data_IF_832262402144
#
_entry.id   IF_832262402144
#
_cell.length_a   1.000
_cell.length_b   1.000
_cell.length_c   1.000
_cell.angle_alpha   90.00
_cell.angle_beta   90.00
_cell.angle_gamma   90.00
#
_symmetry.space_group_name_H-M   'P 1'
#
loop_
_entity.id
_entity.type
_entity.pdbx_description
1 polymer ?
#
# COMPACT_ATOMS: atom_id res chain seq x y z
N UNK A 1 -23.53 2.50 -49.81
CA UNK A 1 -22.98 2.54 -48.71
C UNK A 1 -22.27 3.97 -48.67
N UNK A 2 -23.68 5.19 -47.79
CA UNK A 2 -23.24 6.29 -47.87
C UNK A 2 -22.10 6.31 -46.66
N UNK A 3 -20.85 6.89 -47.25
CA UNK A 3 -20.05 7.76 -46.47
C UNK A 3 -20.10 8.46 -45.81
N UNK A 4 -20.80 8.51 -44.43
CA UNK A 4 -21.25 9.21 -43.58
C UNK A 4 -19.81 10.84 -43.63
N UNK A 5 -20.01 12.05 -43.88
CA UNK A 5 -19.52 12.90 -43.79
C UNK A 5 -18.45 12.53 -42.49
N UNK A 6 -17.41 12.42 -42.85
CA UNK A 6 -16.06 12.31 -41.64
C UNK A 6 -16.23 13.71 -40.47
N UNK A 7 -16.78 14.00 -39.98
CA UNK A 7 -16.82 14.79 -38.51
C UNK A 7 -15.74 15.21 -38.32
N UNK A 8 -15.28 15.97 -38.61
CA UNK A 8 -13.86 17.29 -37.67
C UNK A 8 -14.75 17.72 -36.98
N UNK A 9 -14.30 17.86 -35.60
CA UNK A 9 -14.31 18.99 -34.63
C UNK A 9 -13.01 20.19 -34.91
N UNK A 10 -13.29 20.90 -34.76
CA UNK A 10 -13.15 22.24 -33.92
C UNK A 10 -11.93 22.69 -33.16
N UNK A 11 -10.72 22.88 -33.03
CA UNK A 11 -10.15 23.38 -32.03
C UNK A 11 -10.92 24.06 -30.32
N UNK A 12 -12.15 24.88 -30.60
CA UNK A 12 -12.86 25.06 -29.41
C UNK A 12 -14.06 24.12 -29.05
N UNK A 13 -14.55 23.38 -30.74
CA UNK A 13 -15.54 22.23 -30.06
C UNK A 13 -14.79 21.35 -29.51
N UNK A 14 -13.13 21.23 -29.70
CA UNK A 14 -12.19 20.24 -28.79
C UNK A 14 -12.58 20.03 -27.31
N UNK A 15 -11.84 21.79 -26.90
CA UNK A 15 -11.76 21.89 -25.66
C UNK A 15 -13.27 22.43 -24.96
N UNK A 16 -14.65 22.87 -25.39
CA UNK A 16 -15.30 22.82 -25.53
C UNK A 16 -16.61 21.47 -24.34
N UNK A 17 -15.87 20.53 -25.73
CA UNK A 17 -16.58 18.88 -25.07
C UNK A 17 -15.19 18.51 -23.75
N UNK A 18 -13.82 18.82 -23.74
CA UNK A 18 -13.14 18.61 -22.71
C UNK A 18 -13.51 19.17 -21.15
N UNK A 19 -13.94 20.34 -21.33
CA UNK A 19 -13.98 20.89 -20.44
C UNK A 19 -15.87 20.58 -19.51
N UNK A 20 -16.36 20.37 -20.69
CA UNK A 20 -17.57 19.82 -20.06
C UNK A 20 -17.69 18.59 -19.46
N UNK A 21 -17.09 17.19 -20.48
CA UNK A 21 -16.82 16.12 -19.93
C UNK A 21 -15.99 16.35 -18.29
N UNK A 22 -15.18 16.98 -18.31
CA UNK A 22 -14.85 17.42 -16.88
C UNK A 22 -15.88 17.36 -15.43
N UNK A 23 -16.27 18.89 -16.05
CA UNK A 23 -17.59 19.62 -15.23
C UNK A 23 -18.74 18.16 -14.80
N UNK A 24 -18.38 17.23 -16.01
CA UNK A 24 -20.10 16.31 -15.47
C UNK A 24 -19.23 15.30 -14.19
N UNK A 25 -18.27 15.05 -15.05
CA UNK A 25 -17.21 13.78 -14.00
C UNK A 25 -17.07 14.26 -12.89
N UNK A 26 -16.92 15.65 -12.18
CA UNK A 26 -16.33 16.26 -11.33
C UNK A 26 -17.98 16.46 -9.99
N UNK A 27 -18.77 16.89 -10.79
CA UNK A 27 -20.36 16.46 -10.19
C UNK A 27 -20.46 15.03 -9.91
N UNK A 28 -19.78 14.04 -10.13
CA UNK A 28 -20.06 13.04 -10.08
C UNK A 28 -20.93 12.21 -10.78
N UNK A 29 -21.75 12.95 -12.06
CA UNK A 29 -22.21 12.37 -13.09
C UNK A 29 -21.60 11.64 -14.27
N UNK A 30 -21.15 10.43 -13.78
CA UNK A 30 -20.10 9.39 -14.32
C UNK A 30 -20.87 9.07 -16.13
N UNK A 31 -21.66 8.89 -16.40
CA UNK A 31 -22.41 8.34 -17.25
C UNK A 31 -22.76 9.76 -18.32
N UNK A 32 -23.45 10.65 -17.80
CA UNK A 32 -22.97 12.52 -18.45
C UNK A 32 -22.07 12.53 -19.11
N UNK A 33 -20.66 12.10 -18.15
CA UNK A 33 -19.51 12.53 -18.67
C UNK A 33 -18.67 11.54 -20.11
N UNK A 34 -19.77 9.90 -19.72
CA UNK A 34 -18.98 9.24 -20.39
C UNK A 34 -19.63 9.25 -22.19
N UNK A 35 -21.31 9.81 -22.37
CA UNK A 35 -21.58 9.52 -23.55
C UNK A 35 -21.10 11.54 -24.20
N UNK A 36 -20.92 12.21 -23.16
CA UNK A 36 -20.12 14.14 -23.88
C UNK A 36 -18.90 13.46 -24.34
N UNK A 37 -18.27 12.78 -23.64
CA UNK A 37 -16.71 12.11 -24.39
C UNK A 37 -16.83 11.46 -25.95
N UNK A 38 -17.51 10.61 -26.20
CA UNK A 38 -17.92 10.29 -27.03
C UNK A 38 -17.52 10.77 -28.88
N UNK A 39 -18.05 11.99 -28.95
CA UNK A 39 -17.49 12.87 -30.18
C UNK A 39 -15.95 12.78 -30.29
N UNK A 40 -14.99 13.08 -29.00
CA UNK A 40 -13.47 13.25 -29.10
C UNK A 40 -13.26 11.44 -29.61
N UNK A 41 -13.61 10.79 -28.73
CA UNK A 41 -13.53 9.44 -29.09
C UNK A 41 -13.49 9.07 -30.12
N UNK A 42 -14.46 9.23 -31.16
CA UNK A 42 -14.78 8.98 -33.04
C UNK A 42 -13.57 9.26 -33.28
N UNK A 43 -13.30 11.23 -33.60
CA UNK A 43 -12.32 11.67 -34.22
C UNK A 43 -10.64 11.72 -34.45
N UNK A 44 -10.75 11.43 -32.90
CA UNK A 44 -9.16 11.17 -32.43
C UNK A 44 -8.07 10.54 -33.01
N UNK A 45 -8.93 9.22 -33.77
CA UNK A 45 -7.82 8.37 -34.49
C UNK A 45 -7.40 9.07 -36.04
N UNK A 46 -7.87 10.42 -36.45
CA UNK A 46 -7.36 11.27 -37.53
C UNK A 46 -6.86 12.76 -37.00
N UNK A 47 -7.05 12.94 -35.62
CA UNK A 47 -7.38 14.36 -35.14
C UNK A 47 -6.52 14.10 -33.11
N UNK A 48 -5.13 14.46 -33.62
CA UNK A 48 -4.12 14.19 -32.70
C UNK A 48 -4.38 15.29 -31.03
N UNK A 49 -5.74 16.14 -31.86
CA UNK A 49 -5.99 17.43 -30.88
C UNK A 49 -7.21 16.75 -29.88
N UNK A 50 -7.92 15.99 -30.82
CA UNK A 50 -8.94 15.41 -29.70
C UNK A 50 -8.02 14.04 -29.15
N UNK A 51 -7.12 13.54 -29.74
CA UNK A 51 -6.51 12.44 -28.78
C UNK A 51 -5.76 12.91 -27.44
N UNK A 52 -5.69 14.18 -27.84
CA UNK A 52 -4.95 14.54 -26.35
C UNK A 52 -6.20 15.16 -25.72
N UNK A 53 -7.00 15.80 -25.65
CA UNK A 53 -7.93 15.99 -25.18
C UNK A 53 -8.36 15.17 -24.22
N UNK A 54 -8.83 13.92 -25.01
CA UNK A 54 -9.21 12.36 -24.36
C UNK A 54 -7.93 12.05 -23.46
N UNK A 55 -7.13 12.46 -23.33
CA UNK A 55 -5.79 12.16 -22.25
C UNK A 55 -6.25 13.15 -21.23
N UNK A 56 -6.12 14.72 -21.44
CA UNK A 56 -6.49 15.28 -20.28
C UNK A 56 -7.69 14.91 -19.28
N UNK A 57 -8.60 14.46 -20.49
CA UNK A 57 -9.46 13.82 -19.33
C UNK A 57 -9.33 12.66 -18.37
N UNK A 58 -8.31 11.61 -18.87
CA UNK A 58 -7.67 10.38 -18.39
C UNK A 58 -6.85 11.13 -17.46
N UNK A 59 -5.91 12.41 -17.45
CA UNK A 59 -5.08 12.46 -16.51
C UNK A 59 -5.80 12.96 -15.43
N UNK A 60 -6.99 13.58 -16.01
CA UNK A 60 -8.04 14.47 -14.28
C UNK A 60 -8.72 13.11 -13.42
N UNK A 61 -8.64 11.85 -13.62
CA UNK A 61 -8.95 11.03 -12.99
C UNK A 61 -10.53 10.86 -12.84
N UNK A 62 -11.11 11.82 -14.17
CA UNK A 62 -12.48 11.48 -14.16
C UNK A 62 -13.36 10.62 -14.54
N UNK A 63 -12.62 9.21 -15.33
CA UNK A 63 -13.36 8.26 -15.64
C UNK A 63 -13.36 7.30 -14.98
N UNK A 64 -13.97 5.60 -15.00
CA UNK A 64 -13.97 4.79 -14.89
C UNK A 64 -12.41 3.82 -15.36
N UNK A 65 -11.27 3.68 -14.45
CA UNK A 65 -10.48 2.67 -14.71
C UNK A 65 -10.35 2.12 -15.75
N UNK A 66 -11.37 1.38 -15.89
CA UNK A 66 -11.91 0.36 -17.94
C UNK A 66 -11.99 1.41 -18.49
N UNK A 67 -12.47 2.52 -18.35
CA UNK A 67 -12.53 2.95 -19.68
C UNK A 67 -11.39 4.18 -19.68
N UNK A 68 -11.10 4.73 -19.07
CA UNK A 68 -9.47 4.96 -18.90
C UNK A 68 -8.47 4.16 -19.78
N UNK A 69 -8.51 2.91 -19.83
CA UNK A 69 -7.43 1.95 -20.24
C UNK A 69 -8.13 1.42 -21.65
N UNK A 70 -9.52 1.42 -21.95
CA UNK A 70 -10.01 1.47 -23.05
C UNK A 70 -9.30 2.71 -24.30
N UNK A 71 -9.53 3.90 -23.44
CA UNK A 71 -8.93 5.02 -24.16
C UNK A 71 -7.52 4.95 -24.80
N UNK A 72 -6.91 4.76 -23.63
CA UNK A 72 -5.12 4.64 -23.85
C UNK A 72 -4.89 3.64 -24.86
N UNK A 73 -5.76 2.53 -25.13
CA UNK A 73 -5.06 1.61 -25.65
C UNK A 73 -5.44 1.94 -27.16
N UNK A 74 -7.31 2.54 -27.14
CA UNK A 74 -7.32 3.13 -28.87
C UNK A 74 -6.65 4.36 -29.20
N UNK A 75 -6.11 5.27 -27.96
CA UNK A 75 -4.84 6.15 -28.68
C UNK A 75 -3.38 5.73 -28.93
N UNK A 76 -2.70 5.04 -27.90
CA UNK A 76 -1.93 4.24 -28.43
C UNK A 76 -2.27 3.64 -29.57
N UNK A 77 -3.15 3.28 -30.34
CA UNK A 77 -2.97 1.84 -31.11
C UNK A 77 -3.10 2.84 -32.63
N UNK A 78 -3.83 4.32 -32.07
CA UNK A 78 -3.72 5.13 -33.94
C UNK A 78 -2.92 5.88 -34.05
N UNK A 79 -2.33 6.33 -32.96
CA UNK A 79 -0.76 7.13 -32.88
C UNK A 79 0.57 6.76 -32.68
N UNK A 80 0.38 5.36 -33.22
CA UNK A 80 1.63 4.61 -32.72
C UNK A 80 3.14 5.57 -33.08
N UNK A 81 2.98 6.16 -33.99
CA UNK A 81 4.50 6.80 -34.56
C UNK A 81 4.19 8.43 -33.92
N UNK A 82 3.37 9.05 -33.15
CA UNK A 82 3.21 10.42 -32.39
C UNK A 82 4.06 10.21 -31.21
N UNK A 83 5.25 10.74 -31.37
CA UNK A 83 6.02 10.77 -30.23
C UNK A 83 5.48 11.58 -28.68
N UNK A 84 4.53 12.52 -29.31
CA UNK A 84 4.20 13.46 -28.51
C UNK A 84 2.38 13.28 -28.08
N UNK A 85 1.51 12.34 -28.55
CA UNK A 85 0.73 11.50 -27.90
C UNK A 85 0.98 10.38 -27.52
N UNK A 86 2.33 9.79 -27.35
CA UNK A 86 2.65 8.27 -27.64
C UNK A 86 3.62 8.79 -26.01
N UNK A 87 4.14 9.69 -25.37
CA UNK A 87 4.43 10.73 -24.17
C UNK A 87 3.54 11.09 -23.16
N UNK A 88 2.10 11.42 -23.71
CA UNK A 88 0.71 11.79 -23.01
C UNK A 88 0.25 10.43 -22.77
N UNK A 89 0.00 9.44 -23.77
CA UNK A 89 -0.25 8.24 -23.04
C UNK A 89 0.42 7.86 -21.91
N UNK A 90 2.18 7.59 -22.20
CA UNK A 90 2.51 6.95 -20.76
C UNK A 90 2.21 7.44 -19.48
N UNK A 91 2.54 9.12 -19.58
CA UNK A 91 2.08 9.47 -18.47
C UNK A 91 0.73 8.95 -17.57
N UNK A 92 -0.27 9.36 -18.40
CA UNK A 92 -1.48 8.68 -18.18
C UNK A 92 -1.81 7.43 -17.77
N UNK A 93 -0.86 6.84 -18.16
CA UNK A 93 -1.05 5.00 -17.68
C UNK A 93 -0.99 5.04 -15.77
N UNK A 94 -0.70 6.23 -15.21
CA UNK A 94 -0.77 6.29 -13.74
C UNK A 94 -1.98 6.31 -13.03
N UNK A 95 -3.11 7.21 -14.37
CA UNK A 95 -4.22 7.29 -14.00
C UNK A 95 -5.47 6.28 -14.14
N UNK A 96 -5.27 5.21 -15.10
CA UNK A 96 -5.66 4.03 -15.18
C UNK A 96 -4.65 2.43 -14.54
N UNK A 97 -4.41 3.03 -13.09
CA UNK A 97 -3.59 2.17 -12.13
C UNK A 97 -4.23 2.22 -10.96
N UNK A 98 -4.63 1.56 -10.04
CA UNK A 98 -5.00 1.57 -8.57
C UNK A 98 -4.34 2.42 -7.89
N UNK A 99 -4.77 3.43 -7.81
CA UNK A 99 -3.21 4.31 -6.81
C UNK A 99 -3.81 3.88 -5.42
N UNK A 100 -4.83 3.74 -4.77
CA UNK A 100 -5.18 3.51 -4.02
C UNK A 100 -4.75 2.28 -2.81
N UNK A 101 -4.83 1.11 -4.02
CA UNK A 101 -4.21 0.04 -3.71
C UNK A 101 -2.71 -0.03 -3.62
N UNK A 102 -1.85 0.70 -3.44
CA UNK A 102 -0.86 0.68 -3.42
C UNK A 102 0.38 -0.40 -3.37
N UNK A 103 -0.47 -1.47 -2.58
CA UNK A 103 0.90 -2.75 -3.02
C UNK A 103 -0.23 -3.64 -3.62
N UNK A 104 -1.22 -3.34 -4.77
CA UNK A 104 -1.35 -4.17 -5.88
C UNK A 104 -0.41 -4.90 -6.50
N UNK A 105 -1.43 -6.25 -7.41
CA UNK A 105 -0.20 -6.89 -8.71
C UNK A 105 0.17 -5.18 -9.45
N UNK A 106 1.28 -5.69 -10.37
CA UNK A 106 1.16 -4.59 -11.51
C UNK A 106 0.60 -4.92 -12.57
N UNK A 107 0.08 -4.01 -13.28
CA UNK A 107 -1.13 -3.85 -14.27
C UNK A 107 -1.47 -5.26 -15.35
N UNK A 108 -2.30 -6.02 -15.81
CA UNK A 108 -2.18 -7.09 -16.52
C UNK A 108 -3.08 -6.84 -17.94
N UNK A 109 -3.19 -4.98 -17.96
CA UNK A 109 -3.68 -4.85 -19.46
C UNK A 109 -2.18 -4.46 -20.35
N UNK A 110 -3.10 -5.21 -21.68
CA UNK A 110 -1.30 -5.16 -22.59
C UNK A 110 -0.79 -3.71 -23.06
N UNK A 111 -1.77 -2.68 -22.52
CA UNK A 111 -1.53 -1.62 -23.13
C UNK A 111 -0.16 -0.83 -22.49
N UNK A 112 -0.14 -1.26 -21.15
CA UNK A 112 1.27 -0.85 -20.11
C UNK A 112 2.50 -1.40 -21.04
N UNK A 113 2.81 -2.62 -21.45
CA UNK A 113 3.50 -3.47 -21.93
C UNK A 113 4.13 -2.01 -23.36
N UNK A 114 2.74 -2.75 -24.15
CA UNK A 114 2.42 -1.89 -25.63
C UNK A 114 3.45 -0.47 -25.67
N UNK A 115 2.95 0.14 -24.95
CA UNK A 115 3.16 1.72 -24.81
C UNK A 115 4.32 1.84 -24.36
N UNK A 116 5.41 1.34 -23.28
CA UNK A 116 6.57 1.01 -22.68
C UNK A 116 7.62 0.67 -23.54
N UNK A 117 7.11 -0.26 -24.62
CA UNK A 117 8.04 -0.95 -25.54
C UNK A 117 8.15 0.47 -26.64
N UNK A 118 6.90 1.03 -27.29
CA UNK A 118 7.02 2.13 -27.91
C UNK A 118 7.96 3.37 -27.52
N UNK A 119 7.72 3.56 -26.49
CA UNK A 119 8.33 4.72 -25.48
C UNK A 119 10.14 4.47 -26.06
N UNK A 120 10.39 3.24 -25.33
CA UNK A 120 11.84 2.72 -25.27
C UNK A 120 12.06 3.15 -26.85
N UNK A 121 11.64 2.63 -27.59
CA UNK A 121 12.17 2.84 -29.46
C UNK A 121 12.25 4.17 -29.32
N UNK A 122 11.23 4.92 -29.09
CA UNK A 122 11.35 6.19 -29.45
C UNK A 122 12.17 7.23 -28.86
N UNK A 123 12.35 7.05 -27.37
CA UNK A 123 13.50 7.56 -26.52
C UNK A 123 14.88 7.34 -27.16
N UNK A 124 15.49 6.34 -27.84
CA UNK A 124 16.91 5.91 -28.67
C UNK A 124 16.48 6.54 -29.83
N UNK A 125 15.32 6.70 -30.58
CA UNK A 125 14.88 7.45 -32.14
C UNK A 125 15.62 8.78 -31.79
N UNK A 126 15.08 9.33 -30.74
CA UNK A 126 14.90 10.90 -30.11
C UNK A 126 16.34 11.47 -29.22
N UNK A 127 17.36 10.20 -29.18
CA UNK A 127 18.12 10.47 -28.43
C UNK A 127 19.31 12.05 -28.21
N UNK A 128 19.70 12.70 -27.47
CA UNK A 128 20.11 14.18 -27.42
C UNK A 128 19.69 14.61 -27.81
N UNK A 129 18.19 14.60 -28.68
CA UNK A 129 16.75 15.79 -29.09
C UNK A 129 16.46 16.13 -28.00
N UNK A 130 15.81 17.46 -28.00
CA UNK A 130 14.95 18.40 -27.50
C UNK A 130 13.57 17.08 -26.80
N UNK A 131 12.80 16.45 -28.08
CA UNK A 131 11.98 15.49 -28.06
C UNK A 131 12.19 14.46 -26.82
N UNK A 132 13.75 13.81 -26.71
CA UNK A 132 13.94 13.40 -26.10
C UNK A 132 12.81 13.14 -24.32
N UNK A 133 13.07 14.79 -23.76
CA UNK A 133 12.40 14.89 -22.41
C UNK A 133 11.49 13.97 -22.47
N UNK A 134 10.15 14.29 -23.15
CA UNK A 134 8.64 13.86 -22.86
C UNK A 134 8.17 13.07 -23.09
N UNK A 135 9.25 12.17 -24.19
CA UNK A 135 9.21 10.35 -24.37
C UNK A 135 9.99 10.13 -23.10
N UNK A 136 11.15 10.46 -22.20
CA UNK A 136 11.55 9.95 -21.66
C UNK A 136 10.36 10.28 -19.81
N UNK A 137 9.86 10.75 -19.82
CA UNK A 137 8.59 11.03 -19.16
C UNK A 137 7.96 10.88 -19.14
N UNK A 138 6.96 10.12 -20.16
CA UNK A 138 6.13 9.02 -20.77
C UNK A 138 6.96 7.53 -20.12
N UNK A 139 8.16 7.24 -20.58
CA UNK A 139 8.50 6.39 -20.56
C UNK A 139 9.01 5.55 -19.09
N UNK A 140 9.40 6.93 -18.16
CA UNK A 140 9.77 6.66 -16.89
C UNK A 140 8.32 6.53 -16.26
N UNK A 141 7.37 7.17 -16.47
CA UNK A 141 5.91 7.05 -15.31
C UNK A 141 5.71 5.28 -15.93
N UNK A 142 5.26 5.27 -17.18
CA UNK A 142 4.87 3.88 -17.92
C UNK A 142 5.55 2.81 -16.97
N UNK A 143 6.45 2.29 -17.44
CA UNK A 143 7.34 1.56 -16.38
C UNK A 143 7.69 1.77 -15.26
N UNK A 144 7.31 2.54 -14.40
CA UNK A 144 7.50 2.59 -13.10
C UNK A 144 5.77 1.56 -12.53
N UNK A 145 4.53 2.41 -13.30
CA UNK A 145 3.46 1.60 -13.37
C UNK A 145 3.54 -0.43 -13.73
N UNK A 146 4.22 -0.90 -14.57
CA UNK A 146 4.62 -1.97 -14.46
C UNK A 146 6.00 -2.93 -13.18
N UNK A 147 5.50 -2.40 -11.82
CA UNK A 147 6.19 -2.26 -10.81
C UNK A 147 7.69 -3.04 -11.34
N UNK A 148 8.08 -4.17 -10.36
CA UNK A 148 9.58 -4.91 -10.84
C UNK A 148 10.06 -4.87 -12.45
N UNK A 149 8.76 -5.32 -13.30
CA UNK A 149 9.20 -5.56 -14.35
C UNK A 149 9.97 -4.82 -15.50
N UNK A 150 9.88 -3.53 -14.92
CA UNK A 150 10.61 -2.70 -15.97
C UNK A 150 11.49 -1.87 -15.02
N UNK A 151 12.00 -2.31 -13.63
CA UNK A 151 12.09 -1.17 -12.94
C UNK A 151 13.85 -0.54 -13.45
N UNK A 152 14.65 -1.47 -14.64
CA UNK A 152 15.77 -0.80 -15.03
C UNK A 152 15.40 0.34 -16.66
N UNK A 153 14.69 -0.12 -16.94
CA UNK A 153 14.01 1.14 -17.89
C UNK A 153 13.24 2.20 -17.21
N UNK A 154 12.69 2.37 -16.11
CA UNK A 154 12.24 3.11 -14.63
C UNK A 154 13.34 3.96 -14.71
N UNK A 155 13.84 3.51 -14.03
CA UNK A 155 15.41 4.16 -13.36
C UNK A 155 16.21 4.81 -14.45
N UNK A 156 16.95 4.03 -15.33
CA UNK A 156 17.71 5.28 -16.02
C UNK A 156 16.93 5.73 -16.99
N UNK A 157 15.49 5.98 -17.00
CA UNK A 157 14.86 7.05 -17.78
C UNK A 157 14.78 8.23 -16.70
N UNK A 158 14.32 7.98 -15.39
CA UNK A 158 14.27 9.09 -14.21
C UNK A 158 16.01 9.35 -14.32
N UNK A 159 16.66 9.13 -14.18
CA UNK A 159 18.60 9.32 -13.94
C UNK A 159 18.74 10.40 -15.42
N UNK A 160 18.44 9.97 -16.36
CA UNK A 160 18.37 10.52 -17.81
C UNK A 160 17.96 12.03 -17.62
N UNK A 161 16.24 11.71 -17.28
CA UNK A 161 15.69 13.20 -16.90
C UNK A 161 16.47 14.39 -16.09
N UNK A 162 17.11 13.58 -14.60
CA UNK A 162 17.83 14.73 -14.12
C UNK A 162 19.43 14.89 -14.32
N UNK A 163 19.64 14.53 -15.58
CA UNK A 163 21.02 15.12 -16.44
C UNK A 163 20.31 16.12 -17.66
N UNK A 164 19.03 15.70 -17.79
CA UNK A 164 18.77 16.62 -18.98
C UNK A 164 18.23 18.08 -18.22
N UNK A 165 17.79 17.98 -17.18
CA UNK A 165 16.72 19.08 -16.26
C UNK A 165 17.62 18.95 -14.88
N UNK A 166 19.02 19.28 -14.48
CA UNK A 166 19.57 19.15 -13.26
C UNK A 166 18.88 19.81 -12.25
N UNK A 167 18.23 21.26 -12.95
CA UNK A 167 17.55 21.94 -11.83
C UNK A 167 15.97 21.96 -11.70
N UNK A 168 15.32 20.76 -12.34
CA UNK A 168 13.92 20.68 -12.44
C UNK A 168 13.86 19.61 -11.20
N UNK A 169 13.56 20.89 -9.88
CA UNK A 169 13.03 19.71 -8.75
C UNK A 169 12.23 18.21 -9.02
N UNK A 170 11.25 18.44 -9.71
CA UNK A 170 10.28 17.28 -10.50
C UNK A 170 10.96 16.06 -10.90
N UNK A 171 11.88 16.21 -11.42
CA UNK A 171 12.56 15.15 -12.03
C UNK A 171 13.31 14.11 -10.83
N UNK A 172 14.03 14.82 -9.81
CA UNK A 172 14.43 14.53 -8.64
C UNK A 172 13.28 13.85 -7.58
N UNK A 173 12.56 14.69 -7.71
CA UNK A 173 11.48 14.29 -6.49
C UNK A 173 10.79 12.83 -7.63
N UNK A 174 10.43 12.33 -8.61
CA UNK A 174 10.15 11.46 -9.30
C UNK A 174 10.95 10.05 -9.02
N UNK A 175 12.34 10.49 -9.32
CA UNK A 175 13.32 9.58 -8.39
C UNK A 175 13.21 9.13 -7.42
N UNK A 176 13.14 9.85 -6.64
CA UNK A 176 12.57 9.81 -5.61
C UNK A 176 11.73 8.89 -5.07
N UNK A 177 10.49 9.06 -5.74
CA UNK A 177 9.68 8.32 -5.46
C UNK A 177 9.42 6.81 -5.96
N UNK A 178 10.62 6.40 -7.08
CA UNK A 178 11.14 5.51 -7.97
C UNK A 178 11.66 4.63 -6.40
N UNK A 179 12.93 4.91 -5.97
CA UNK A 179 13.70 4.74 -4.95
C UNK A 179 13.06 4.55 -3.35
N UNK A 180 11.79 5.01 -3.66
CA UNK A 180 10.72 5.08 -2.44
C UNK A 180 10.08 3.64 -2.10
N UNK A 181 9.15 3.22 -3.51
CA UNK A 181 8.96 2.06 -3.85
C UNK A 181 9.29 0.67 -3.96
N UNK A 182 11.17 0.98 -4.08
CA UNK A 182 12.10 0.00 -4.56
C UNK A 182 12.78 -0.15 -3.28
N UNK A 183 11.99 0.54 -1.91
CA UNK A 183 13.30 -0.55 -0.87
C UNK A 183 14.24 1.27 -0.69
N UNK A 184 15.11 1.25 -1.65
CA UNK A 184 16.23 2.04 -2.44
C UNK A 184 16.46 3.04 -1.32
N UNK A 185 15.75 3.33 0.36
CA UNK A 185 15.53 4.54 0.93
C UNK A 185 16.51 5.42 1.01
N UNK A 186 17.98 5.24 0.91
CA UNK A 186 19.39 6.03 1.15
C UNK A 186 19.32 6.86 -0.15
N UNK A 187 18.95 5.99 -1.40
CA UNK A 187 18.92 6.95 -2.90
C UNK A 187 17.64 8.05 -2.74
N UNK A 188 16.63 7.33 -2.33
CA UNK A 188 15.52 8.37 -2.25
C UNK A 188 15.28 9.41 -1.06
N UNK A 189 16.60 9.51 -0.27
CA UNK A 189 16.43 10.58 0.56
C UNK A 189 16.82 11.79 -0.03
N UNK A 190 18.65 11.03 -0.68
CA UNK A 190 19.23 12.22 -1.94
C UNK A 190 18.68 12.96 -2.59
N UNK A 191 17.76 11.89 -3.35
CA UNK A 191 16.77 12.62 -4.66
C UNK A 191 16.00 13.31 -4.31
N UNK A 192 15.49 13.11 -2.85
CA UNK A 192 14.32 14.23 -2.16
C UNK A 192 14.98 15.18 -1.70
N UNK A 193 15.88 15.15 -0.76
CA UNK A 193 16.95 16.29 -0.58
C UNK A 193 16.87 17.96 -1.64
N UNK A 194 17.52 16.41 -2.73
CA UNK A 194 17.76 17.75 -4.15
C UNK A 194 16.65 18.46 -4.81
N UNK A 195 15.45 17.75 -4.78
CA UNK A 195 14.44 17.95 -4.95
C UNK A 195 13.58 19.12 -4.26
N UNK A 196 13.72 19.22 -2.72
CA UNK A 196 13.27 19.64 -2.02
C UNK A 196 14.26 21.29 -2.19
N UNK A 197 15.40 20.99 -2.38
CA UNK A 197 16.23 22.42 -2.57
C UNK A 197 16.40 23.27 -3.17
N UNK A 198 15.86 22.54 -4.57
CA UNK A 198 15.76 22.96 -5.73
C UNK A 198 13.90 23.99 -5.80
N UNK A 199 13.26 23.51 -4.51
CA UNK A 199 11.98 23.96 -4.84
C UNK A 199 12.25 25.09 -4.67
N UNK A 200 11.31 26.32 -5.28
CA UNK A 200 11.36 28.03 -4.69
C UNK A 200 10.46 28.54 -3.32
N UNK A 201 9.61 27.08 -2.78
CA UNK A 201 8.77 26.90 -1.72
C UNK A 201 9.00 25.82 -1.71
N UNK A 202 8.15 25.47 -0.01
CA UNK A 202 8.30 23.91 0.50
C UNK A 202 7.00 23.66 -0.53
N UNK A 203 7.57 22.06 -0.25
CA UNK A 203 6.47 21.06 -1.23
C UNK A 203 6.29 20.64 -0.61
N UNK A 204 5.37 19.83 0.01
CA UNK A 204 4.54 19.39 1.32
C UNK A 204 5.10 17.39 0.51
N UNK A 205 4.79 17.29 -0.46
CA UNK A 205 5.19 15.99 -1.37
C UNK A 205 6.65 15.47 -1.29
N UNK A 206 7.54 16.56 -1.23
CA UNK A 206 8.93 16.16 -1.34
C UNK A 206 9.15 15.57 0.00
N UNK A 207 8.42 16.97 1.22
CA UNK A 207 9.00 16.27 2.62
C UNK A 207 8.50 14.97 2.94
N UNK A 208 7.23 14.78 2.69
CA UNK A 208 6.66 13.53 2.89
C UNK A 208 7.48 12.28 2.73
N UNK A 209 7.68 12.28 1.30
CA UNK A 209 8.99 10.96 0.44
C UNK A 209 10.45 11.05 0.92
N UNK A 210 10.81 12.19 1.30
CA UNK A 210 11.86 12.53 2.28
C UNK A 210 11.94 11.64 4.10
N UNK A 211 11.09 12.23 4.39
CA UNK A 211 10.46 11.57 5.55
C UNK A 211 10.42 10.18 5.87
N UNK A 212 9.50 10.00 5.01
CA UNK A 212 9.42 8.13 4.48
C UNK A 212 10.15 7.51 4.37
N UNK A 213 11.27 8.06 3.06
CA UNK A 213 12.97 7.27 3.34
C UNK A 213 13.84 7.30 4.07
N UNK A 214 13.68 8.75 5.06
CA UNK A 214 15.09 8.87 6.08
C UNK A 214 14.16 7.67 6.98
N UNK A 215 13.21 7.81 7.06
CA UNK A 215 13.07 6.74 8.38
C UNK A 215 13.24 4.84 7.74
N UNK A 216 12.95 4.87 6.60
CA UNK A 216 13.17 3.76 5.93
C UNK A 216 14.42 3.63 6.07
N UNK A 217 15.29 4.44 5.76
CA UNK A 217 17.07 4.10 5.55
C UNK A 217 17.78 4.24 6.86
N UNK A 218 16.51 4.54 8.27
CA UNK A 218 17.10 4.25 9.76
C UNK A 218 17.92 5.83 9.99
N UNK A 219 18.22 6.89 8.97
CA UNK A 219 18.63 8.15 9.27
C UNK A 219 18.13 9.11 10.05
N UNK A 220 17.72 8.34 11.46
CA UNK A 220 17.35 9.20 12.14
C UNK A 220 17.13 10.66 12.12
N UNK A 221 17.80 10.92 12.10
CA UNK A 221 18.95 12.28 12.03
C UNK A 221 17.97 13.17 10.96
N UNK A 222 17.84 13.35 9.70
CA UNK A 222 17.45 13.43 8.48
C UNK A 222 15.76 13.00 9.04
N UNK A 223 15.56 12.28 9.49
CA UNK A 223 13.79 11.64 9.61
C UNK A 223 13.24 12.62 10.50
N UNK A 224 14.30 13.16 11.74
CA UNK A 224 13.49 13.44 13.12
C UNK A 224 13.11 15.06 12.49
N UNK A 225 14.63 15.66 11.83
CA UNK A 225 14.60 16.90 11.38
C UNK A 225 13.41 17.61 10.54
N UNK A 226 12.56 16.73 9.37
CA UNK A 226 12.09 16.67 8.25
C UNK A 226 10.67 16.75 9.10
N UNK A 227 10.32 15.26 10.08
CA UNK A 227 9.09 15.81 10.45
C UNK A 227 8.89 17.07 11.78
N UNK A 228 9.53 17.33 12.38
CA UNK A 228 9.72 18.59 12.97
C UNK A 228 9.35 19.20 12.49
N UNK A 229 10.14 20.28 11.00
CA UNK A 229 9.64 20.99 9.86
C UNK A 229 9.02 20.66 9.45
N UNK A 230 7.83 20.01 9.91
CA UNK A 230 6.34 19.49 8.92
C UNK A 230 5.71 19.71 10.12
N UNK A 231 5.57 20.30 11.60
CA UNK A 231 5.15 19.93 12.80
C UNK A 231 5.07 19.12 13.65
N UNK A 232 5.44 17.72 13.19
CA UNK A 232 5.44 16.66 14.26
C UNK A 232 5.76 16.99 15.74
N UNK A 233 5.32 16.46 16.68
CA UNK A 233 5.45 16.55 17.96
C UNK A 233 6.29 15.45 18.22
N UNK A 234 7.41 14.69 17.84
CA UNK A 234 8.11 13.23 17.80
C UNK A 234 9.63 13.82 18.14
N UNK A 235 10.00 12.85 18.73
CA UNK A 235 11.85 12.93 19.38
C UNK A 235 12.08 11.13 19.34
N UNK A 236 13.27 11.37 19.62
CA UNK A 236 14.23 9.87 19.24
C UNK A 236 13.17 8.74 20.29
N UNK A 237 12.99 7.52 19.79
CA UNK A 237 11.92 6.93 20.15
C UNK A 237 12.94 5.49 20.49
N UNK A 238 11.62 4.44 20.89
CA UNK A 238 12.23 3.09 21.62
C UNK A 238 12.86 2.47 20.40
N UNK A 239 13.08 2.39 19.47
CA UNK A 239 13.56 2.01 17.98
C UNK A 239 14.86 2.70 17.42
N UNK A 240 15.53 3.55 18.56
CA UNK A 240 16.14 4.54 17.32
C UNK A 240 15.52 5.20 16.62
N UNK A 241 14.15 5.47 16.07
CA UNK A 241 13.73 6.00 14.92
C UNK A 241 12.24 7.05 15.61
N UNK A 242 12.26 8.30 14.55
CA UNK A 242 11.44 9.05 15.49
C UNK A 242 9.99 8.93 15.51
N UNK A 243 9.68 9.10 17.28
CA UNK A 243 8.28 8.32 18.06
C UNK A 243 8.17 9.47 18.59
N UNK A 244 6.84 9.52 18.37
CA UNK A 244 5.28 10.62 18.95
C UNK A 244 4.39 9.49 19.26
N UNK A 245 2.79 10.41 19.54
CA UNK A 245 1.64 9.82 20.16
C UNK A 245 1.07 10.03 19.09
N UNK A 246 0.22 9.41 18.22
CA UNK A 246 -0.81 9.07 17.27
C UNK A 246 -1.76 8.07 17.73
N UNK A 247 -3.03 8.86 17.01
CA UNK A 247 -4.41 8.07 16.66
C UNK A 247 -4.08 6.31 16.11
N UNK A 248 -4.63 5.63 16.91
CA UNK A 248 -4.36 4.29 16.68
C UNK A 248 -4.84 4.26 14.68
N UNK A 249 -4.36 3.95 14.25
CA UNK A 249 -4.58 3.05 12.20
C UNK A 249 -4.68 1.48 12.58
N UNK A 250 -4.94 1.58 11.15
CA UNK A 250 -4.90 -0.25 10.85
C UNK A 250 -3.91 0.20 9.42
N UNK A 251 -3.49 -1.00 9.72
CA UNK A 251 -2.60 -1.47 8.15
C UNK A 251 -2.47 -2.68 7.69
N UNK A 252 -2.70 -2.71 6.14
CA UNK A 252 -3.30 -3.88 5.40
C UNK A 252 -1.83 -4.13 5.10
N UNK A 253 -1.47 -5.49 6.02
CA UNK A 253 -0.34 -6.26 5.96
C UNK A 253 0.05 -7.14 4.92
N UNK A 254 0.97 -7.18 4.03
CA UNK A 254 1.37 -8.10 2.87
C UNK A 254 2.04 -9.12 3.29
N UNK A 255 2.41 -10.34 3.02
CA UNK A 255 3.07 -11.26 2.90
C UNK A 255 4.45 -10.85 1.85
N UNK A 256 4.58 -9.89 1.15
CA UNK A 256 5.51 -9.21 0.45
C UNK A 256 5.00 -7.68 0.16
N UNK A 257 5.83 -6.94 0.96
CA UNK A 257 5.62 -5.78 1.38
C UNK A 257 5.84 -5.06 0.11
N UNK A 258 5.24 -4.00 -0.60
CA UNK A 258 6.27 -3.33 -1.83
C UNK A 258 7.60 -3.12 -1.71
N UNK A 259 7.86 -2.55 -0.78
CA UNK A 259 9.79 -2.38 -0.98
C UNK A 259 10.16 -3.69 -1.10
N UNK A 260 9.64 -4.86 -0.44
CA UNK A 260 10.54 -5.84 -0.40
C UNK A 260 10.36 -7.06 -1.75
N UNK A 261 9.48 -6.49 -2.81
CA UNK A 261 9.64 -7.61 -3.45
C UNK A 261 10.32 -7.33 -4.73
N UNK A 262 10.67 -8.52 -5.74
CA UNK A 262 11.38 -8.61 -6.94
C UNK A 262 10.53 -8.59 -7.63
N UNK A 263 11.42 -8.86 -8.92
CA UNK A 263 10.63 -9.30 -10.54
C UNK A 263 9.98 -10.59 -10.44
N UNK A 264 10.22 -11.75 -9.78
CA UNK A 264 10.09 -12.89 -10.04
C UNK A 264 8.30 -12.84 -9.05
N UNK A 265 8.71 -12.07 -7.90
CA UNK A 265 7.31 -12.08 -6.74
C UNK A 265 7.09 -10.50 -6.32
N UNK A 266 6.08 -9.95 -7.63
CA UNK A 266 5.74 -8.81 -7.47
C UNK A 266 4.36 -9.13 -7.63
N UNK A 267 3.81 -9.21 -6.41
CA UNK A 267 2.78 -9.10 -6.09
C UNK A 267 2.51 -9.30 -4.43
N UNK A 268 1.30 -8.79 -3.66
CA UNK A 268 1.19 -8.95 -1.85
C UNK A 268 1.67 -10.39 -1.56
N UNK A 269 0.87 -11.49 -1.77
CA UNK A 269 0.57 -12.68 -1.58
C UNK A 269 -0.38 -12.80 -0.71
N UNK A 270 -0.54 -13.31 0.48
CA UNK A 270 -1.75 -13.43 1.23
C UNK A 270 -1.94 -11.44 2.48
N UNK A 271 -2.47 -11.18 2.39
CA UNK A 271 -2.67 -10.05 3.41
C UNK A 271 -3.89 -10.37 4.64
N UNK A 272 -3.46 -9.31 5.77
CA UNK A 272 -4.05 -9.06 6.63
C UNK A 272 -4.64 -7.96 7.10
N UNK A 273 -5.44 -7.26 7.55
CA UNK A 273 -5.68 -5.69 7.79
C UNK A 273 -5.58 -6.11 9.21
N UNK A 274 -4.89 -5.74 10.04
CA UNK A 274 -4.65 -5.24 11.62
C UNK A 274 -4.67 -4.11 12.22
N UNK A 275 -4.66 -3.63 13.76
CA UNK A 275 -4.31 -2.11 14.35
C UNK A 275 -2.99 -2.49 14.92
N UNK A 276 -2.39 -1.51 14.85
CA UNK A 276 -1.05 -1.42 15.21
C UNK A 276 -0.56 -0.17 16.13
N UNK A 277 0.11 -0.32 16.81
CA UNK A 277 0.41 1.30 17.72
C UNK A 277 1.25 2.07 16.35
N UNK A 278 0.56 3.24 16.34
CA UNK A 278 1.27 4.15 14.97
C UNK A 278 2.33 5.41 16.15
N UNK A 279 3.85 5.04 15.69
CA UNK A 279 4.51 5.56 16.70
C UNK A 279 5.16 7.03 15.77
N UNK A 280 5.09 6.60 13.96
CA UNK A 280 5.33 8.31 13.35
C UNK A 280 4.08 8.50 12.52
N UNK A 281 4.60 9.84 11.65
CA UNK A 281 3.81 9.69 10.50
C UNK A 281 3.99 8.64 9.20
N UNK A 282 4.97 7.63 9.36
CA UNK A 282 5.29 6.78 8.63
C UNK A 282 5.62 5.06 9.42
N UNK A 283 5.34 5.45 10.69
CA UNK A 283 5.70 3.99 10.92
C UNK A 283 5.40 3.15 12.17
N UNK A 284 4.75 1.85 12.20
CA UNK A 284 4.39 1.78 13.78
C UNK A 284 4.49 0.28 14.34
N UNK A 285 4.01 -0.73 15.20
CA UNK A 285 4.67 -1.52 15.87
C UNK A 285 3.41 -2.53 15.90
N UNK A 286 3.54 -3.55 15.55
CA UNK A 286 2.55 -4.84 15.36
C UNK A 286 1.69 -4.89 16.49
N UNK A 287 0.66 -4.86 17.41
CA UNK A 287 0.20 -4.77 18.26
C UNK A 287 -1.09 -6.18 18.50
N UNK A 288 -1.14 -6.74 17.12
CA UNK A 288 -2.33 -7.44 16.87
C UNK A 288 -1.49 -8.47 16.58
N UNK A 289 -1.73 -9.87 16.90
CA UNK A 289 -1.14 -11.12 16.68
C UNK A 289 -1.95 -11.88 15.56
N UNK A 290 -0.84 -11.86 14.30
CA UNK A 290 -1.66 -12.54 12.96
C UNK A 290 -2.29 -13.89 12.88
N UNK A 291 -3.92 -13.72 12.41
CA UNK A 291 -4.41 -14.74 11.76
C UNK A 291 -3.21 -15.83 10.88
N UNK A 292 -3.09 -15.15 9.66
CA UNK A 292 -2.11 -15.35 8.73
C UNK A 292 -1.04 -15.78 9.16
N UNK A 293 -0.25 -16.48 8.32
CA UNK A 293 1.25 -16.31 8.42
C UNK A 293 2.06 -15.47 7.17
N UNK A 294 2.55 -14.46 7.71
CA UNK A 294 2.30 -12.92 6.25
C UNK A 294 4.20 -13.44 6.83
N UNK A 295 5.02 -13.71 7.42
CA UNK A 295 6.31 -13.88 7.44
C UNK A 295 6.25 -12.78 8.49
N UNK A 296 5.62 -11.98 9.03
CA UNK A 296 5.65 -10.81 10.17
C UNK A 296 5.07 -11.25 11.29
N UNK A 297 5.20 -10.62 12.07
CA UNK A 297 4.77 -11.00 13.90
C UNK A 297 4.38 -9.79 14.53
N UNK A 298 3.94 -10.08 15.48
CA UNK A 298 3.84 -9.00 16.83
C UNK A 298 5.28 -8.89 16.94
N UNK A 299 4.95 -7.34 17.54
CA UNK A 299 6.03 -6.50 17.84
C UNK A 299 7.37 -6.00 16.64
N UNK A 300 7.03 -6.85 15.73
CA UNK A 300 7.86 -5.96 14.22
C UNK A 300 7.23 -4.70 14.30
N UNK A 301 7.91 -3.94 13.40
CA UNK A 301 7.89 -2.60 12.98
C UNK A 301 8.05 -2.30 11.77
N UNK A 302 7.15 -2.20 11.51
CA UNK A 302 6.43 -1.85 9.71
C UNK A 302 6.52 -0.20 9.45
N UNK A 303 7.10 -0.11 8.20
CA UNK A 303 6.91 0.77 7.56
C UNK A 303 5.64 1.43 6.92
N UNK A 304 4.89 2.53 6.56
CA UNK A 304 3.58 2.70 6.14
C UNK A 304 3.97 3.75 5.26
N UNK A 305 3.02 3.86 4.23
CA UNK A 305 3.24 5.29 3.31
C UNK A 305 2.25 6.50 4.24
N UNK A 306 2.12 7.33 4.19
CA UNK A 306 1.71 8.59 4.30
C UNK A 306 0.08 8.88 4.26
N UNK A 307 -0.14 8.41 2.94
CA UNK A 307 -1.39 8.12 2.02
C UNK A 307 -2.20 6.64 2.99
N UNK A 308 -3.44 7.17 3.24
CA UNK A 308 -4.21 5.85 3.47
C UNK A 308 -5.08 5.60 2.46
N UNK A 309 -5.11 3.62 2.15
CA UNK A 309 -5.29 3.00 1.13
C UNK A 309 -7.06 3.36 1.23
N UNK A 310 -7.67 3.27 2.32
CA UNK A 310 -9.14 3.98 2.47
C UNK A 310 -9.12 3.92 4.48
N UNK A 311 -10.28 4.18 4.25
CA UNK A 311 -10.97 4.29 5.71
C UNK A 311 -12.14 3.37 6.23
N UNK A 312 -11.93 3.03 7.83
CA UNK A 312 -12.76 2.14 8.05
C UNK A 312 -13.73 2.49 9.49
N UNK A 313 -14.83 2.64 8.91
CA UNK A 313 -15.77 3.38 9.72
C UNK A 313 -16.12 2.39 11.15
N UNK A 314 -15.95 3.26 11.92
CA UNK A 314 -16.28 2.56 13.39
C UNK A 314 -17.10 3.64 14.52
N UNK A 315 -18.38 3.41 14.22
CA UNK A 315 -19.34 4.12 14.92
C UNK A 315 -19.46 5.48 14.21
N UNK A 316 -18.74 6.60 14.66
CA UNK A 316 -18.97 7.61 14.16
C UNK A 316 -17.35 8.40 13.78
N UNK A 317 -16.33 6.95 14.09
CA UNK A 317 -15.51 7.63 14.03
C UNK A 317 -14.22 6.94 12.44
N UNK A 318 -13.62 7.33 11.73
CA UNK A 318 -12.85 6.96 10.80
C UNK A 318 -11.40 6.44 10.82
N UNK A 319 -11.33 5.70 10.60
CA UNK A 319 -10.00 5.25 10.86
C UNK A 319 -9.26 4.66 9.98
N UNK A 320 -8.22 5.38 9.54
CA UNK A 320 -7.48 5.39 8.40
C UNK A 320 -6.42 3.48 7.96
N UNK A 321 -6.85 3.10 6.95
CA UNK A 321 -5.99 2.00 6.53
C UNK A 321 -4.84 2.01 5.86
N UNK A 322 -3.24 2.07 6.41
CA UNK A 322 -2.52 2.46 5.63
C UNK A 322 -1.55 1.19 4.56
N UNK A 323 -1.11 1.04 3.81
CA UNK A 323 -0.38 -0.08 2.77
C UNK A 323 0.47 -0.17 3.44
N UNK A 324 1.39 -1.25 3.67
CA UNK A 324 2.85 -1.41 4.26
C UNK A 324 3.61 -1.61 3.01
N UNK A 325 4.53 -0.76 3.68
CA UNK A 325 5.76 -0.54 2.53
C UNK A 325 6.86 -1.54 2.89
N UNK A 326 7.36 -1.98 4.05
CA UNK A 326 8.79 -2.07 4.21
C UNK A 326 8.43 -2.53 5.59
N UNK A 327 9.39 -4.07 6.53
CA UNK A 327 9.24 -4.31 7.46
C UNK A 327 10.56 -3.75 7.92
N UNK A 328 10.77 -2.39 8.20
CA UNK A 328 12.29 -1.76 9.26
C UNK A 328 12.54 -2.94 10.59
N UNK A 329 11.95 -3.28 10.94
CA UNK A 329 12.83 -4.40 12.62
C UNK A 329 12.03 -5.76 12.57
N UNK A 330 12.68 -6.48 12.60
CA UNK A 330 12.02 -7.74 13.07
C UNK A 330 12.80 -7.79 14.78
N UNK A 331 11.40 -8.18 15.24
CA UNK A 331 12.03 -8.67 16.72
C UNK A 331 11.69 -9.82 16.91
N UNK A 332 11.22 -11.16 16.29
CA UNK A 332 11.41 -12.37 16.77
C UNK A 332 10.72 -13.05 17.50
N UNK A 333 9.22 -12.12 18.05
CA UNK A 333 8.59 -13.11 18.86
C UNK A 333 8.30 -14.33 18.58
N UNK A 334 7.96 -15.40 19.75
CA UNK A 334 8.20 -16.71 19.74
C UNK A 334 6.29 -16.30 19.84
N UNK A 335 5.93 -17.40 18.85
CA UNK A 335 4.20 -17.71 18.44
C UNK A 335 3.57 -18.98 18.81
N UNK A 336 2.50 -18.96 19.19
CA UNK A 336 2.41 -20.47 19.45
C UNK A 336 0.59 -20.68 19.66
N UNK A 337 0.20 -21.38 18.80
CA UNK A 337 -1.43 -21.78 18.58
C UNK A 337 -1.80 -22.48 20.22
N UNK A 338 -3.15 -21.87 20.54
CA UNK A 338 -3.76 -22.42 21.16
C UNK A 338 -5.60 -22.93 20.83
N UNK A 339 -5.77 -23.81 21.68
CA UNK A 339 -7.22 -24.08 21.73
C UNK A 339 -7.58 -23.89 23.34
N UNK A 340 -8.70 -23.78 23.34
CA UNK A 340 -9.09 -23.29 24.80
C UNK A 340 -11.02 -23.24 25.14
N UNK A 341 -11.09 -23.04 26.65
CA UNK A 341 -12.59 -23.17 26.74
C UNK A 341 -12.64 -22.12 27.89
N UNK A 342 -13.48 -21.38 28.06
CA UNK A 342 -13.69 -19.88 28.48
C UNK A 342 -15.84 -20.41 28.94
N UNK A 343 -16.32 -19.74 29.90
CA UNK A 343 -17.36 -19.38 30.41
C UNK A 343 -17.69 -17.73 30.11
N UNK A 344 -17.14 -17.20 29.86
CA UNK A 344 -17.05 -15.66 29.96
C UNK A 344 -16.12 -15.35 28.59
N UNK A 345 -17.29 -14.06 27.57
CA UNK A 345 -16.24 -13.75 26.29
C UNK A 345 -15.07 -13.25 27.07
N UNK A 346 -14.07 -12.95 26.34
CA UNK A 346 -12.71 -12.26 26.71
C UNK A 346 -11.52 -12.86 27.68
N UNK A 347 -12.05 -13.91 28.51
CA UNK A 347 -11.70 -14.52 29.62
C UNK A 347 -10.24 -15.16 29.24
N UNK A 348 -9.95 -15.54 28.23
CA UNK A 348 -8.64 -16.37 27.86
C UNK A 348 -7.80 -15.84 27.46
N UNK A 349 -8.06 -14.50 26.45
CA UNK A 349 -7.29 -13.23 26.25
C UNK A 349 -6.89 -11.84 27.01
N UNK A 350 -7.55 -11.90 28.27
CA UNK A 350 -7.38 -11.06 29.13
C UNK A 350 -6.72 -11.68 30.30
N UNK A 351 -5.92 -13.02 30.37
CA UNK A 351 -4.93 -13.44 30.87
C UNK A 351 -3.83 -12.93 30.38
N UNK A 352 -3.87 -12.23 29.30
CA UNK A 352 -2.41 -10.93 29.20
C UNK A 352 -2.12 -9.98 30.06
N UNK A 353 -3.12 -9.68 30.75
CA UNK A 353 -2.40 -8.43 31.63
C UNK A 353 -2.24 -9.01 32.96
N UNK A 354 -2.21 -10.27 33.50
CA UNK A 354 -1.07 -11.80 33.85
C UNK A 354 0.23 -12.10 33.60
N UNK A 355 0.61 -11.68 32.52
CA UNK A 355 1.55 -12.10 32.08
C UNK A 355 2.78 -11.06 31.63
N UNK A 356 3.86 -11.65 31.93
CA UNK A 356 5.18 -10.57 32.50
C UNK A 356 5.69 -10.17 30.81
N UNK A 357 6.33 -9.15 30.92
CA UNK A 357 6.60 -8.39 29.68
C UNK A 357 5.40 -7.97 28.97
N UNK A 358 5.88 -8.06 27.29
CA UNK A 358 4.72 -7.90 26.26
C UNK A 358 4.45 -9.50 25.60
N UNK A 359 4.15 -10.13 26.57
CA UNK A 359 3.01 -11.37 26.25
C UNK A 359 2.02 -11.13 25.85
N UNK A 360 1.61 -11.97 25.31
CA UNK A 360 -0.07 -11.59 24.84
C UNK A 360 -0.88 -13.12 24.32
N UNK A 361 -1.71 -13.46 25.14
CA UNK A 361 -2.88 -14.33 24.60
C UNK A 361 -3.49 -13.57 23.63
N UNK A 362 -4.02 -14.22 22.55
CA UNK A 362 -5.05 -13.11 20.95
C UNK A 362 -5.61 -14.35 20.96
N UNK A 363 -6.93 -14.49 21.41
CA UNK A 363 -7.97 -15.02 21.01
C UNK A 363 -9.17 -14.63 19.25
N UNK A 364 -7.91 -15.72 18.64
CA UNK A 364 -8.48 -15.08 16.88
C UNK A 364 -10.09 -15.51 16.99
N UNK A 365 -10.45 -16.61 17.69
CA UNK A 365 -12.01 -17.00 17.17
C UNK A 365 -13.17 -15.92 18.02
N UNK A 366 -12.44 -14.51 18.66
CA UNK A 366 -13.39 -13.62 19.26
C UNK A 366 -13.21 -12.22 18.46
N UNK A 367 -12.03 -11.92 17.83
CA UNK A 367 -11.58 -10.70 17.14
C UNK A 367 -11.19 -10.94 15.52
N UNK A 368 -11.01 -12.04 14.89
CA UNK A 368 -10.85 -11.79 13.58
C UNK A 368 -12.58 -12.15 12.63
N UNK A 369 -12.27 -11.67 11.08
CA UNK A 369 -13.20 -11.10 10.72
C UNK A 369 -12.82 -11.83 8.91
N UNK A 370 -13.77 -12.04 8.49
CA UNK A 370 -13.46 -11.90 6.87
C UNK A 370 -14.73 -11.66 6.13
N UNK A 371 -14.14 -10.14 5.38
CA UNK A 371 -14.99 -9.43 4.30
C UNK A 371 -14.63 -9.72 2.94
N UNK A 372 -15.26 -9.52 2.20
CA UNK A 372 -15.61 -9.69 0.79
C UNK A 372 -14.36 -8.60 0.63
N UNK A 373 -13.89 -8.22 -0.71
CA UNK A 373 -13.66 -7.19 -1.18
C UNK A 373 -14.03 -6.10 -1.10
N UNK A 374 -15.40 -5.89 -1.75
CA UNK A 374 -16.53 -4.77 -1.70
C UNK A 374 -16.46 -4.22 -0.69
N UNK A 375 -16.84 -5.12 0.38
CA UNK A 375 -17.17 -4.48 1.60
C UNK A 375 -15.95 -3.97 2.80
N UNK A 376 -14.60 -4.50 2.60
CA UNK A 376 -13.26 -4.64 2.44
C UNK A 376 -12.90 -3.02 2.38
N UNK A 377 -13.68 -2.62 0.97
CA UNK A 377 -12.96 -1.44 0.37
C UNK A 377 -14.03 -0.10 0.81
N UNK A 378 -15.14 -0.63 0.81
CA UNK A 378 -16.53 0.46 1.40
C UNK A 378 -15.94 1.25 2.70
N UNK A 379 -16.18 2.43 2.46
CA UNK A 379 -15.70 3.49 3.73
C UNK A 379 -16.82 3.03 4.73
N UNK A 380 -18.30 3.30 4.23
CA UNK A 380 -19.63 3.86 4.40
C UNK A 380 -19.70 2.44 5.82
N UNK A 381 -19.29 0.95 5.34
CA UNK A 381 -19.73 -0.06 6.30
C UNK A 381 -19.25 0.36 7.70
N UNK A 382 -19.86 0.10 8.78
CA UNK A 382 -19.93 0.32 9.75
C UNK A 382 -19.53 -1.22 10.42
N UNK A 383 -18.09 -0.99 11.01
CA UNK A 383 -17.40 -2.13 11.28
C UNK A 383 -17.69 -2.34 12.84
N UNK A 384 -18.30 -1.97 13.91
CA UNK A 384 -18.23 -1.71 15.08
C UNK A 384 -19.36 -2.36 15.15
N UNK A 385 -20.48 -2.35 14.24
CA UNK A 385 -21.93 -3.64 14.29
C UNK A 385 -21.41 -4.80 14.37
N UNK A 386 -21.20 -5.47 15.77
CA UNK A 386 -20.81 -6.95 15.62
C UNK A 386 -21.47 -7.36 16.92
N UNK A 387 -22.53 -7.79 17.45
CA UNK A 387 -22.61 -8.75 18.79
C UNK A 387 -22.13 -9.64 18.64
N UNK A 388 -21.20 -9.30 19.99
CA UNK A 388 -20.10 -11.10 20.70
C UNK A 388 -20.71 -11.85 20.83
N UNK A 389 -20.70 -12.64 19.60
CA UNK A 389 -20.51 -14.12 20.09
C UNK A 389 -20.12 -14.89 21.17
N UNK A 390 -20.44 -15.38 22.37
CA UNK A 390 -20.04 -15.74 23.56
C UNK A 390 -19.96 -16.85 22.77
N UNK A 391 -18.65 -17.34 22.46
CA UNK A 391 -17.86 -18.49 22.09
C UNK A 391 -16.90 -19.36 23.75
N UNK A 392 -17.61 -20.69 23.86
CA UNK A 392 -17.05 -21.55 24.45
C UNK A 392 -16.04 -22.00 24.50
N UNK A 393 -15.82 -22.73 22.85
CA UNK A 393 -14.47 -22.87 22.61
C UNK A 393 -13.55 -21.67 21.91
N UNK A 394 -12.36 -21.40 22.37
CA UNK A 394 -11.68 -20.71 21.64
C UNK A 394 -10.64 -20.99 20.79
N UNK A 395 -9.95 -20.25 19.71
CA UNK A 395 -8.55 -20.66 19.01
C UNK A 395 -8.01 -19.02 19.17
N UNK A 396 -6.69 -19.36 19.25
CA UNK A 396 -6.38 -18.01 19.13
C UNK A 396 -4.14 -18.71 19.15
N UNK A 397 -3.54 -17.33 19.40
CA UNK A 397 -2.06 -17.74 19.47
C UNK A 397 -1.83 -16.84 20.24
N UNK A 398 -0.37 -17.34 21.30
CA UNK A 398 0.11 -16.69 22.07
C UNK A 398 1.24 -16.29 21.45
N UNK A 399 1.67 -15.15 21.56
CA UNK A 399 3.09 -14.31 21.15
C UNK A 399 3.61 -13.92 22.65
N UNK A 400 4.89 -13.99 22.62
CA UNK A 400 5.86 -13.51 23.52
C UNK A 400 7.28 -13.34 23.18
N UNK A 401 7.47 -12.40 24.00
CA UNK A 401 9.23 -12.09 23.14
C UNK A 401 10.89 -12.91 23.18
N UNK A 402 11.33 -12.94 22.87
CA UNK A 402 11.95 -14.06 22.67
C UNK A 402 13.12 -14.15 24.09
N UNK A 403 13.05 -12.88 24.84
CA UNK A 403 13.75 -12.60 26.16
C UNK A 403 13.03 -14.06 27.00
N UNK A 404 11.67 -14.43 26.90
CA UNK A 404 10.76 -15.18 27.94
C UNK A 404 10.98 -16.41 27.86
N UNK A 405 11.78 -18.07 27.90
CA UNK A 405 11.74 -18.77 27.89
C UNK A 405 10.79 -19.88 27.71
N UNK A 406 10.51 -20.73 26.83
CA UNK A 406 8.75 -21.57 26.96
C UNK A 406 8.53 -21.79 28.15
N UNK A 407 9.44 -21.81 29.02
CA UNK A 407 8.98 -22.91 30.43
C UNK A 407 8.55 -21.96 31.29
N UNK A 408 8.96 -20.67 31.20
CA UNK A 408 8.50 -19.52 32.00
C UNK A 408 7.30 -18.93 31.52
N UNK A 409 7.03 -18.95 30.29
CA UNK A 409 5.81 -18.48 29.78
C UNK A 409 4.57 -19.39 29.91
N UNK A 410 4.66 -20.63 29.67
CA UNK A 410 3.80 -21.52 30.38
C UNK A 410 3.56 -21.35 31.90
N UNK A 411 4.66 -21.69 33.03
CA UNK A 411 4.26 -20.89 33.92
C UNK A 411 3.03 -20.04 34.36
N UNK A 412 3.62 -18.94 33.64
CA UNK A 412 2.60 -17.43 33.90
C UNK A 412 1.29 -17.84 33.41
N UNK A 413 1.19 -18.61 32.34
CA UNK A 413 0.13 -18.63 31.94
C UNK A 413 -1.10 -19.82 32.85
N UNK A 414 -0.45 -20.73 33.56
CA UNK A 414 -1.17 -21.62 34.28
C UNK A 414 -1.40 -21.18 35.83
N UNK A 415 -0.21 -20.18 35.90
CA UNK A 415 -0.94 -19.21 37.18
C UNK A 415 -1.64 -18.10 37.07
N UNK A 416 -1.94 -17.85 35.59
CA UNK A 416 -2.72 -16.59 35.39
C UNK A 416 -4.14 -17.56 35.05
N UNK A 417 -4.00 -18.54 34.21
CA UNK A 417 -5.56 -19.38 34.67
C UNK A 417 -5.83 -19.92 35.80
N UNK A 418 -5.22 -20.37 36.81
CA UNK A 418 -5.84 -20.41 38.48
C UNK A 418 -6.24 -19.15 39.12
N UNK A 419 -5.91 -18.21 38.74
CA UNK A 419 -6.55 -17.32 39.17
C UNK A 419 -8.59 -17.10 38.89
N UNK A 420 -8.96 -17.98 37.38
CA UNK A 420 -9.76 -17.68 37.04
C UNK A 420 -10.65 -19.27 37.02
N UNK A 421 -12.09 -18.85 36.93
CA UNK A 421 -12.99 -20.00 37.42
C UNK A 421 -13.35 -20.50 35.78
N UNK A 422 -13.29 -21.99 35.74
CA UNK A 422 -13.45 -23.18 34.68
C UNK A 422 -13.23 -22.23 32.93
N UNK A 423 -11.60 -21.95 33.14
CA UNK A 423 -11.27 -21.79 31.81
C UNK A 423 -10.00 -22.89 31.69
N UNK A 424 -9.62 -23.05 30.39
CA UNK A 424 -8.67 -24.11 30.20
C UNK A 424 -7.93 -23.87 28.76
N UNK A 425 -6.84 -23.32 28.75
CA UNK A 425 -5.60 -23.59 27.58
C UNK A 425 -4.52 -24.62 27.04
N UNK A 426 -5.06 -25.18 26.32
CA UNK A 426 -3.97 -26.15 25.49
C UNK A 426 -3.15 -25.47 24.81
N UNK A 427 -1.98 -25.38 24.67
CA UNK A 427 -0.78 -25.10 23.67
C UNK A 427 0.21 -25.99 23.50
N UNK A 428 -0.18 -27.44 22.47
CA UNK A 428 1.05 -28.13 22.52
C UNK A 428 2.38 -28.10 22.05
N UNK A 429 2.56 -26.79 20.85
CA UNK A 429 3.81 -26.41 20.67
C UNK A 429 4.40 -25.59 21.62
N UNK A 430 4.22 -24.96 22.52
CA UNK A 430 4.44 -24.08 23.86
C UNK A 430 4.99 -25.39 24.79
N UNK A 431 3.85 -26.51 24.66
CA UNK A 431 4.72 -27.09 25.41
C UNK A 431 6.04 -28.53 25.49
N UNK A 432 5.95 -28.54 24.24
CA UNK A 432 7.06 -29.16 23.47
C UNK A 432 8.24 -28.08 23.49
N UNK A 433 8.47 -26.57 23.35
CA UNK A 433 9.48 -25.68 23.58
C UNK A 433 9.80 -25.51 24.71
N UNK A 434 8.81 -26.06 25.63
CA UNK A 434 9.17 -26.09 26.75
C UNK A 434 9.96 -27.35 27.50
N UNK A 435 10.39 -28.46 26.87
CA UNK A 435 10.54 -29.65 27.37
C UNK A 435 9.81 -30.54 28.01
N UNK A 436 7.98 -30.50 28.08
CA UNK A 436 7.10 -31.18 28.73
C UNK A 436 6.34 -31.76 27.38
N UNK A 437 7.40 -33.25 27.55
CA UNK A 437 6.44 -34.29 26.14
C UNK A 437 5.29 -34.64 27.11
N UNK A 438 5.21 -34.99 28.31
CA UNK A 438 3.89 -35.57 28.72
C UNK A 438 3.03 -34.41 29.02
N UNK A 439 2.98 -33.53 29.02
CA UNK A 439 2.13 -32.38 28.71
C UNK A 439 1.57 -32.15 27.36
N UNK A 440 2.42 -32.21 26.55
CA UNK A 440 3.17 -31.80 25.19
C UNK A 440 1.64 -32.85 24.24
N UNK A 441 1.70 -34.40 25.06
CA UNK A 441 0.60 -35.42 24.29
C UNK A 441 -0.52 -34.72 24.67
N UNK A 442 -0.94 -34.87 26.27
CA UNK A 442 -2.13 -34.08 26.49
C UNK A 442 -2.65 -33.29 25.93
N UNK A 443 -2.30 -31.92 25.67
CA UNK A 443 -2.39 -30.56 24.58
C UNK A 443 -3.01 -30.82 24.17
N UNK A 444 -2.08 -31.63 22.62
CA UNK A 444 -1.97 -32.04 21.69
C UNK A 444 -3.47 -32.62 21.61
N UNK A 445 -3.87 -33.85 22.12
CA UNK A 445 -4.99 -34.66 21.88
C UNK A 445 -6.49 -33.30 22.49
N UNK A 446 -6.33 -32.25 23.38
CA UNK A 446 -7.32 -31.30 23.46
C UNK A 446 -7.52 -30.37 22.51
N UNK A 447 -6.27 -29.87 22.45
CA UNK A 447 -5.92 -29.25 20.90
C UNK A 447 -6.85 -29.97 20.08
N UNK A 448 -6.87 -31.02 19.74
CA UNK A 448 -7.19 -31.48 18.37
C UNK A 448 -8.69 -31.72 18.48
N UNK A 449 -9.57 -32.02 19.95
CA UNK A 449 -10.04 -32.05 20.33
C UNK A 449 -11.60 -30.61 20.11
N UNK A 450 -10.80 -29.90 20.66
CA UNK A 450 -11.60 -28.26 20.21
C UNK A 450 -11.23 -27.44 19.17
N UNK A 451 -10.17 -28.09 18.41
CA UNK A 451 -10.02 -27.53 17.05
C UNK A 451 -10.65 -28.71 16.06
N UNK A 452 -10.89 -30.26 16.31
CA UNK A 452 -11.28 -30.80 15.03
C UNK A 452 -12.84 -31.82 15.57
N UNK A 453 -13.84 -30.72 15.71
CA UNK A 453 -14.96 -30.77 14.71
C UNK A 453 -15.17 -29.39 13.95
#
# INVERSE_FOLDING_TARGET
>A
MSIDPIAVLSSEEIEALSHHVIAEAQAGRKEAAWHKLQPLRKVQLRQPEAAMALLGIVYERCLQREVAIDILSEVAQSHDQDFRVLSAVGRCLEAASDIDDLNAPPPGDPVFHSVVEKLEGLAKVYEGRPQQEPILEGLATAARMLARQRDAIAESSHRKLTEINPKKSACHYNLGLFYKTRGRFSEGVTSNQIAASLADEVVESYEWNLGICATGAGNTAVALDVWKRMGQAIEIGRFGLPEGRYAQCKVKLAERPLAERTSELDDPGAEETIWIERLSPCHGIIRSVLYQNLGINYGDVVLIDGAPITHHAYGEVQVPVFPHLATLLRRNYQVFDFAGTQDTARQLADISADLDEDAVVYSHSESFRMLCANCWRDPDVNHDQHEGVRKHVVTGRIAAPPGIAPARLLDLIDKAIAKRERCQLYAPDLCAAAGLTARQRIDRRRFALLTGN
#
